data_IF_936442909177
#
_entry.id   IF_936442909177
#
_cell.length_a   1.000
_cell.length_b   1.000
_cell.length_c   1.000
_cell.angle_alpha   90.00
_cell.angle_beta   90.00
_cell.angle_gamma   90.00
#
_symmetry.space_group_name_H-M   'P 1'
#
loop_
_entity.id
_entity.type
_entity.pdbx_description
1 polymer ?
#
# COMPACT_ATOMS: atom_id res chain seq x y z
N UNK A 1 0.81 -20.90 0.63
CA UNK A 1 0.54 -21.56 1.74
C UNK A 1 0.10 -20.88 2.76
N UNK A 2 -0.77 -20.07 3.13
CA UNK A 2 -0.76 -19.38 4.11
C UNK A 2 -0.53 -19.54 5.72
N UNK A 3 0.78 -19.24 5.88
CA UNK A 3 0.91 -19.62 7.59
C UNK A 3 1.16 -18.47 8.19
N UNK A 4 -0.01 -18.92 9.03
CA UNK A 4 -0.47 -17.68 9.75
C UNK A 4 -2.56 -17.64 10.02
N UNK A 5 -2.45 -16.62 11.01
CA UNK A 5 -4.26 -16.14 10.82
C UNK A 5 -4.49 -15.21 9.15
N UNK A 6 -5.71 -15.65 8.93
CA UNK A 6 -6.36 -15.36 7.33
C UNK A 6 -7.24 -14.00 7.88
N UNK A 7 -7.74 -13.14 6.83
CA UNK A 7 -8.74 -11.99 7.24
C UNK A 7 -9.73 -13.31 7.09
N UNK A 8 -10.93 -12.48 8.42
CA UNK A 8 -12.38 -13.34 8.22
C UNK A 8 -12.91 -13.12 6.95
N UNK A 9 -13.37 -14.25 6.60
CA UNK A 9 -14.36 -14.20 5.26
C UNK A 9 -13.83 -14.24 3.86
N UNK A 10 -12.29 -14.30 3.99
CA UNK A 10 -11.28 -13.88 2.86
C UNK A 10 -11.30 -15.68 2.37
N UNK A 11 -11.86 -16.52 2.53
CA UNK A 11 -11.44 -17.78 2.08
C UNK A 11 -11.83 -18.69 0.85
N UNK A 12 -11.70 -17.64 0.14
CA UNK A 12 -12.01 -18.06 -1.43
C UNK A 12 -10.37 -18.36 -2.26
N UNK A 13 -10.73 -19.28 -2.99
CA UNK A 13 -9.46 -19.55 -3.85
C UNK A 13 -9.12 -18.47 -5.30
N UNK A 14 -8.18 -17.75 -5.49
CA UNK A 14 -7.49 -17.04 -6.15
C UNK A 14 -8.22 -16.84 -7.34
N UNK A 15 -8.51 -18.07 -7.92
CA UNK A 15 -9.63 -18.37 -9.47
C UNK A 15 -10.88 -17.65 -9.23
N UNK A 16 -11.58 -17.80 -8.44
CA UNK A 16 -12.78 -17.60 -8.20
C UNK A 16 -13.02 -16.07 -7.25
N UNK A 17 -11.96 -15.46 -6.88
CA UNK A 17 -12.05 -14.22 -6.11
C UNK A 17 -12.02 -12.55 -6.78
N UNK A 18 -12.68 -12.05 -6.70
CA UNK A 18 -12.58 -10.54 -7.05
C UNK A 18 -11.44 -10.00 -6.90
N UNK A 19 -11.30 -10.01 -5.30
CA UNK A 19 -10.23 -9.00 -4.42
C UNK A 19 -9.39 -10.00 -3.72
N UNK A 20 -7.83 -9.26 -3.98
CA UNK A 20 -7.32 -10.39 -3.32
C UNK A 20 -6.53 -9.58 -2.15
N UNK A 21 -6.30 -10.09 -0.78
CA UNK A 21 -5.32 -10.01 0.16
C UNK A 21 -4.00 -10.37 0.11
N UNK A 22 -3.29 -9.14 0.23
CA UNK A 22 -1.63 -9.26 0.38
C UNK A 22 -1.36 -8.48 2.38
N UNK A 23 -0.30 -9.27 3.16
CA UNK A 23 0.06 -9.16 3.85
C UNK A 23 1.52 -8.62 3.32
N UNK A 24 2.16 -7.09 3.87
CA UNK A 24 3.98 -6.78 3.80
C UNK A 24 4.25 -6.81 4.99
N UNK A 25 4.86 -7.34 5.67
CA UNK A 25 5.33 -7.42 6.98
C UNK A 25 6.69 -6.19 6.67
N UNK A 26 6.74 -5.17 6.33
CA UNK A 26 8.36 -4.49 6.10
C UNK A 26 7.91 -3.33 6.77
N UNK A 27 9.38 -2.42 7.60
CA UNK A 27 9.45 -1.55 8.10
C UNK A 27 10.97 -1.26 8.23
N UNK A 28 11.57 -1.61 7.26
CA UNK A 28 13.40 -1.84 7.20
C UNK A 28 13.35 0.07 6.98
N UNK A 29 13.11 0.75 6.60
CA UNK A 29 13.29 2.27 6.37
C UNK A 29 12.54 3.12 7.42
N UNK A 30 11.90 2.74 8.01
CA UNK A 30 11.04 3.34 9.03
C UNK A 30 11.86 3.87 10.42
N UNK A 31 12.21 5.46 10.43
CA UNK A 31 13.27 6.20 10.91
C UNK A 31 12.81 6.55 12.69
N UNK A 32 11.78 6.30 13.17
CA UNK A 32 10.92 7.38 14.18
C UNK A 32 10.70 5.78 14.89
N UNK A 33 9.62 5.21 14.50
CA UNK A 33 9.04 3.78 15.26
C UNK A 33 9.17 3.00 14.36
N UNK A 34 9.44 2.04 14.57
CA UNK A 34 9.40 0.02 14.56
C UNK A 34 8.02 -0.29 14.86
N UNK A 35 8.07 -1.58 14.45
CA UNK A 35 6.69 -2.08 15.16
C UNK A 35 5.46 -2.81 13.36
N UNK A 36 5.74 -1.52 12.20
CA UNK A 36 4.48 -1.41 11.40
C UNK A 36 4.65 -2.89 10.98
N UNK A 37 5.90 -3.72 10.68
CA UNK A 37 5.64 -5.04 10.37
C UNK A 37 4.60 -5.65 10.58
N UNK A 38 4.54 -5.82 11.87
CA UNK A 38 3.44 -6.61 12.42
C UNK A 38 1.62 -6.13 12.24
N UNK A 39 1.53 -4.93 11.42
CA UNK A 39 0.29 -4.58 11.21
C UNK A 39 -0.70 -5.41 10.52
N UNK A 40 0.03 -6.47 9.45
CA UNK A 40 -0.71 -7.69 8.42
C UNK A 40 -0.88 -8.41 9.32
N UNK A 41 -0.80 -8.86 10.27
CA UNK A 41 -1.08 -9.98 11.98
C UNK A 41 -2.27 -9.66 11.94
N UNK A 42 -2.09 -8.02 12.91
CA UNK A 42 -2.90 -7.56 13.61
C UNK A 42 -4.26 -7.08 12.71
N UNK A 43 -3.95 -6.62 11.94
CA UNK A 43 -5.76 -6.34 10.80
C UNK A 43 -6.10 -7.64 10.68
N UNK A 44 -5.80 -8.74 10.67
CA UNK A 44 -6.48 -9.84 10.74
C UNK A 44 -7.24 -10.38 11.45
N UNK A 45 -6.43 -10.35 12.53
CA UNK A 45 -6.41 -10.62 14.15
C UNK A 45 -8.11 -9.89 14.53
N UNK A 46 -7.77 -8.62 13.88
CA UNK A 46 -9.04 -7.70 14.33
C UNK A 46 -10.20 -8.01 13.51
N UNK A 47 -10.18 -8.39 11.95
CA UNK A 47 -11.03 -9.06 11.37
C UNK A 47 -12.23 -9.02 11.76
N UNK A 48 -11.79 -10.42 12.57
CA UNK A 48 -13.05 -11.44 13.00
C UNK A 48 -14.13 -10.59 14.26
N UNK A 49 -14.31 -9.45 14.78
CA UNK A 49 -14.44 -8.57 15.33
C UNK A 49 -15.94 -8.12 14.51
N UNK A 50 -15.60 -7.72 13.42
CA UNK A 50 -16.60 -7.37 12.80
C UNK A 50 -17.86 -8.49 12.11
N UNK A 51 -19.12 -8.07 11.95
CA UNK A 51 -20.16 -8.79 11.80
C UNK A 51 -20.24 -8.46 10.13
N UNK A 52 -20.68 -9.36 9.16
CA UNK A 52 -20.46 -9.34 7.94
C UNK A 52 -21.09 -8.57 7.32
N UNK A 53 -22.82 -7.89 7.59
CA UNK A 53 -23.48 -6.88 7.51
C UNK A 53 -23.14 -5.33 7.97
N UNK A 54 -23.06 -4.72 7.14
CA UNK A 54 -22.83 -3.14 7.16
C UNK A 54 -23.83 -2.65 7.63
N UNK A 55 -24.78 -2.49 8.48
CA UNK A 55 -26.09 -2.35 8.67
C UNK A 55 -26.40 -0.60 8.10
N UNK A 56 -25.36 0.01 8.71
CA UNK A 56 -25.58 1.73 8.23
C UNK A 56 -25.57 1.70 6.80
N UNK A 57 -25.20 1.39 5.84
CA UNK A 57 -25.14 1.17 4.31
C UNK A 57 -26.31 -0.16 3.58
N UNK A 58 -26.51 -1.08 4.32
CA UNK A 58 -27.41 -2.20 3.91
C UNK A 58 -26.59 -3.23 3.09
N UNK A 59 -25.14 -3.13 3.33
CA UNK A 59 -24.27 -4.10 2.94
C UNK A 59 -23.97 -5.33 3.73
N UNK A 60 -24.20 -6.46 2.43
CA UNK A 60 -24.13 -7.72 3.23
C UNK A 60 -22.74 -8.39 2.34
N UNK A 61 -21.35 -8.62 2.91
CA UNK A 61 -20.39 -9.43 2.67
C UNK A 61 -20.56 -10.33 1.69
N UNK A 62 -21.68 -10.74 0.85
CA UNK A 62 -21.45 -12.14 0.12
C UNK A 62 -20.39 -11.03 -1.59
N UNK A 63 -20.67 -10.44 -1.16
CA UNK A 63 -19.28 -9.77 -2.26
C UNK A 63 -18.64 -8.53 -1.82
N UNK A 64 -17.25 -8.17 -2.71
CA UNK A 64 -16.49 -8.65 -3.58
C UNK A 64 -16.65 -10.27 -2.79
N UNK A 65 -16.42 -11.43 -3.49
CA UNK A 65 -15.60 -12.74 -3.23
C UNK A 65 -13.97 -12.45 -3.15
N UNK A 66 -13.68 -12.57 -1.77
CA UNK A 66 -12.25 -12.43 -1.38
C UNK A 66 -11.44 -13.63 -1.02
N UNK A 67 -10.07 -13.24 -1.57
CA UNK A 67 -8.93 -14.49 -1.09
C UNK A 67 -7.71 -13.29 -0.37
N UNK A 68 -7.32 -14.08 0.84
CA UNK A 68 -6.17 -13.57 1.45
C UNK A 68 -5.33 -14.78 0.94
N UNK A 69 -4.56 -14.28 0.51
CA UNK A 69 -2.95 -14.58 -0.39
C UNK A 69 -1.89 -14.89 0.88
N UNK A 70 -2.37 -14.62 2.12
CA UNK A 70 -1.00 -14.49 3.04
C UNK A 70 -0.33 -13.45 3.03
N UNK A 71 1.04 -13.62 3.55
CA UNK A 71 1.86 -12.54 3.90
C UNK A 71 3.01 -12.73 2.55
N UNK A 72 3.89 -11.74 2.17
CA UNK A 72 4.93 -11.86 1.30
C UNK A 72 6.17 -12.47 2.37
N UNK A 73 6.84 -12.85 1.89
CA UNK A 73 8.20 -12.91 2.59
C UNK A 73 9.21 -12.03 3.25
N UNK A 74 9.74 -12.13 4.59
CA UNK A 74 10.64 -11.13 4.87
C UNK A 74 11.91 -10.89 4.61
N UNK A 75 12.52 -9.72 3.90
CA UNK A 75 13.44 -9.08 3.57
C UNK A 75 13.91 -7.80 4.53
N UNK A 76 15.45 -7.87 4.29
CA UNK A 76 15.74 -6.78 5.17
C UNK A 76 15.95 -5.58 4.29
N UNK A 77 16.22 -5.81 3.08
CA UNK A 77 16.88 -4.78 1.64
C UNK A 77 15.43 -4.16 1.04
N UNK A 78 15.37 -3.00 1.16
CA UNK A 78 14.31 -2.51 0.33
C UNK A 78 14.06 -3.02 -0.78
N UNK A 79 15.31 -3.16 -1.76
CA UNK A 79 15.06 -3.55 -3.16
C UNK A 79 14.86 -5.31 -3.26
N UNK A 80 14.86 -5.78 -2.24
CA UNK A 80 14.91 -7.20 -2.23
C UNK A 80 13.34 -7.91 -2.24
N UNK A 81 12.52 -6.72 -0.89
CA UNK A 81 11.29 -6.41 -0.57
C UNK A 81 10.14 -5.94 -1.57
N UNK A 82 10.67 -4.78 -2.27
CA UNK A 82 10.00 -4.49 -3.41
C UNK A 82 9.82 -5.32 -4.51
N UNK A 83 10.97 -6.29 -4.98
CA UNK A 83 11.21 -7.12 -6.05
C UNK A 83 9.90 -8.43 -5.40
N UNK A 84 10.07 -9.00 -4.53
CA UNK A 84 8.75 -9.98 -3.82
C UNK A 84 7.72 -9.51 -3.73
N UNK A 85 7.20 -7.87 -3.42
CA UNK A 85 6.02 -6.92 -3.51
C UNK A 85 5.65 -7.19 -5.44
N UNK A 86 6.25 -6.96 -5.79
CA UNK A 86 6.15 -7.30 -7.37
C UNK A 86 5.49 -8.16 -8.01
N UNK A 87 6.09 -9.41 -7.29
CA UNK A 87 6.38 -10.77 -7.89
C UNK A 87 4.83 -11.14 -6.84
N UNK A 88 4.35 -11.19 -5.77
CA UNK A 88 3.58 -11.35 -5.30
C UNK A 88 1.63 -10.74 -5.75
N UNK A 89 1.91 -9.33 -5.92
CA UNK A 89 0.98 -8.70 -6.45
C UNK A 89 0.77 -8.24 -7.65
N UNK A 90 1.84 -8.58 -8.65
CA UNK A 90 1.63 -8.75 -10.14
C UNK A 90 1.03 -8.73 -10.70
N UNK A 91 0.76 -10.34 -10.33
CA UNK A 91 -0.28 -11.09 -10.85
C UNK A 91 -1.47 -10.80 -11.06
N UNK A 92 -2.38 -10.37 -9.51
CA UNK A 92 -3.34 -9.88 -9.07
C UNK A 92 -4.05 -8.58 -10.40
N UNK A 93 -2.81 -7.58 -10.58
CA UNK A 93 -3.41 -6.54 -11.32
C UNK A 93 -3.06 -7.43 -12.47
N UNK A 94 -2.55 -7.48 -13.09
CA UNK A 94 -2.25 -8.48 -14.81
C UNK A 94 -3.63 -9.24 -15.12
N UNK A 95 -3.90 -10.04 -14.09
CA UNK A 95 -5.30 -11.19 -14.31
C UNK A 95 -6.96 -10.57 -14.08
N UNK A 96 -6.74 -9.16 -13.89
CA UNK A 96 -7.77 -8.04 -13.17
C UNK A 96 -8.13 -7.55 -12.39
N UNK A 97 -8.02 -8.83 -11.59
CA UNK A 97 -8.53 -8.61 -9.84
C UNK A 97 -8.04 -7.36 -9.25
N UNK A 98 -8.88 -7.09 -8.15
CA UNK A 98 -8.66 -5.76 -7.29
C UNK A 98 -7.58 -6.32 -6.02
N UNK A 99 -6.21 -5.89 -5.86
CA UNK A 99 -5.60 -6.27 -4.98
C UNK A 99 -5.84 -5.21 -3.78
N UNK A 100 -5.82 -6.15 -2.48
CA UNK A 100 -5.66 -5.09 -0.87
C UNK A 100 -4.29 -5.11 0.06
N UNK A 101 -3.95 -4.35 -0.21
CA UNK A 101 -2.39 -4.54 0.40
C UNK A 101 -2.28 -3.95 1.54
N UNK A 102 -1.80 -4.63 2.92
CA UNK A 102 -2.33 -4.42 4.33
C UNK A 102 -0.60 -4.54 4.37
N UNK A 103 0.26 -3.38 4.53
CA UNK A 103 1.36 -3.02 4.22
C UNK A 103 1.85 -2.90 5.91
N UNK A 104 3.32 -2.54 6.29
CA UNK A 104 3.86 -2.42 7.45
C UNK A 104 4.27 -0.60 7.38
N UNK A 105 5.41 -0.22 6.74
CA UNK A 105 5.38 1.16 6.11
C UNK A 105 4.99 0.86 4.97
N UNK A 106 5.40 3.06 4.28
CA UNK A 106 4.60 3.08 3.57
C UNK A 106 5.50 2.71 1.90
N UNK A 107 6.63 2.36 1.73
CA UNK A 107 7.47 1.84 0.57
C UNK A 107 6.87 0.83 0.16
N UNK A 108 6.31 -0.24 0.61
CA UNK A 108 5.67 -1.45 0.49
C UNK A 108 4.03 -0.83 -0.64
N UNK A 109 3.97 0.69 -0.86
CA UNK A 109 3.73 0.91 -1.84
C UNK A 109 3.88 0.96 -2.90
N UNK A 110 5.36 1.85 -3.19
CA UNK A 110 6.41 1.93 -4.49
C UNK A 110 6.11 0.27 -5.55
N UNK A 111 6.41 -0.41 -5.27
CA UNK A 111 6.48 -1.87 -6.23
C UNK A 111 5.19 -2.09 -6.73
N UNK A 112 3.98 -2.16 -6.13
CA UNK A 112 2.45 -1.69 -6.09
C UNK A 112 2.31 -1.07 -7.58
N UNK A 113 2.69 0.53 -7.10
CA UNK A 113 2.49 1.55 -8.00
C UNK A 113 3.42 1.13 -9.61
N UNK A 114 4.48 0.49 -9.29
CA UNK A 114 5.12 -0.06 -10.82
C UNK A 114 4.46 -0.89 -10.82
N UNK A 115 4.10 -2.03 -10.78
CA UNK A 115 3.21 -3.35 -10.79
C UNK A 115 2.22 -2.39 -12.08
N UNK A 116 1.65 -1.12 -11.69
CA UNK A 116 0.66 -0.27 -12.57
C UNK A 116 0.93 0.26 -13.34
N UNK A 117 2.14 0.15 -13.97
CA UNK A 117 3.11 1.16 -15.03
C UNK A 117 2.15 1.27 -16.38
N UNK A 118 1.72 -0.07 -16.99
CA UNK A 118 1.42 -0.19 -18.26
C UNK A 118 -0.17 0.53 -18.21
N UNK A 119 -1.15 0.68 -17.43
CA UNK A 119 -2.23 1.73 -16.82
C UNK A 119 -2.30 2.81 -16.63
N UNK A 120 -3.36 3.20 -17.14
CA UNK A 120 -3.64 4.69 -17.10
C UNK A 120 -4.04 4.91 -15.46
N UNK A 121 -3.73 4.92 -14.13
CA UNK A 121 -4.17 5.36 -13.11
C UNK A 121 -3.81 6.31 -12.41
N UNK A 122 -4.61 6.87 -11.37
CA UNK A 122 -4.03 8.17 -10.60
C UNK A 122 -3.58 7.18 -8.98
N UNK A 123 -2.84 7.90 -8.66
CA UNK A 123 -2.42 7.82 -7.32
C UNK A 123 -3.13 8.72 -6.32
N UNK A 124 -3.82 8.59 -5.68
CA UNK A 124 -4.01 9.15 -3.90
C UNK A 124 -4.29 8.64 -2.44
N UNK A 125 -2.99 9.73 -2.18
CA UNK A 125 -2.57 8.67 -0.47
C UNK A 125 -3.31 9.78 0.47
N UNK A 126 -3.66 9.48 1.52
CA UNK A 126 -4.24 9.72 2.38
C UNK A 126 -2.99 9.73 3.59
N UNK A 127 -2.41 11.07 3.93
CA UNK A 127 -1.51 11.09 4.77
C UNK A 127 -1.32 12.27 4.97
N UNK A 128 -0.68 12.30 6.63
CA UNK A 128 0.37 13.58 7.33
C UNK A 128 1.19 13.89 6.28
N UNK A 129 2.16 13.14 5.74
CA UNK A 129 3.38 13.68 4.82
C UNK A 129 3.68 13.51 3.72
N UNK A 130 4.18 14.55 3.21
CA UNK A 130 3.88 14.32 1.40
C UNK A 130 4.60 13.24 1.01
N UNK A 131 5.70 12.86 1.59
CA UNK A 131 6.23 11.76 1.22
C UNK A 131 7.21 11.80 -0.51
N UNK A 132 7.78 13.04 -0.30
CA UNK A 132 8.00 12.60 -1.92
C UNK A 132 9.17 13.61 -1.91
N UNK A 133 10.08 13.46 -1.19
CA UNK A 133 11.47 13.07 -1.26
C UNK A 133 12.44 12.05 -2.37
N UNK A 134 12.84 12.62 -3.03
CA UNK A 134 13.85 11.82 -3.99
C UNK A 134 14.73 10.36 -3.54
N UNK A 135 15.21 10.80 -2.13
CA UNK A 135 15.88 9.79 -1.71
C UNK A 135 16.09 10.28 0.05
N UNK A 136 15.87 8.84 1.16
CA UNK A 136 15.83 9.49 1.86
C UNK A 136 16.56 8.87 2.34
N UNK A 137 18.24 8.75 3.37
CA UNK A 137 18.62 7.77 4.27
C UNK A 137 19.70 6.97 3.45
N UNK A 138 20.25 7.26 2.22
CA UNK A 138 20.97 6.49 1.40
C UNK A 138 19.74 5.63 0.49
N UNK A 139 18.69 5.85 0.52
CA UNK A 139 17.86 5.09 -0.75
C UNK A 139 16.39 5.95 -1.31
N UNK A 140 16.55 5.55 -2.48
CA UNK A 140 14.94 6.55 -3.37
C UNK A 140 13.76 5.52 -3.18
N UNK A 141 13.97 4.26 -2.23
CA UNK A 141 12.86 3.37 -1.39
C UNK A 141 12.40 3.09 -0.59
N UNK A 142 12.49 4.55 0.18
CA UNK A 142 12.17 5.01 1.50
C UNK A 142 10.53 5.38 1.82
N UNK A 143 9.98 5.05 3.44
CA UNK A 143 8.65 5.57 2.91
C UNK A 143 8.08 7.01 3.16
N UNK A 144 9.44 7.79 2.94
CA UNK A 144 9.58 8.96 2.87
C UNK A 144 9.63 10.00 1.43
N UNK A 145 9.75 8.74 0.16
CA UNK A 145 9.79 8.92 -1.12
C UNK A 145 8.58 8.72 -2.25
N UNK A 146 7.64 7.72 -1.53
CA UNK A 146 6.44 7.01 -2.19
C UNK A 146 5.52 7.84 -3.29
N UNK A 147 5.07 8.84 -3.33
CA UNK A 147 4.51 10.11 -4.18
C UNK A 147 5.10 10.38 -5.18
N UNK A 148 6.87 10.68 -4.55
CA UNK A 148 8.05 11.07 -5.24
C UNK A 148 7.80 9.70 -6.56
N UNK A 149 8.39 8.45 -6.20
CA UNK A 149 8.13 7.55 -7.39
C UNK A 149 6.89 7.17 -8.00
N UNK A 150 5.88 7.12 -7.18
CA UNK A 150 4.70 7.31 -8.39
C UNK A 150 4.70 8.64 -9.12
N UNK A 151 4.97 9.85 -9.19
CA UNK A 151 5.09 10.72 -10.02
C UNK A 151 6.13 10.43 -11.09
N UNK A 152 7.42 9.70 -10.74
CA UNK A 152 8.16 9.32 -11.86
C UNK A 152 7.58 8.14 -12.89
N UNK A 153 6.68 7.32 -12.49
CA UNK A 153 5.91 6.08 -13.41
C UNK A 153 4.64 6.56 -13.73
N UNK A 154 3.79 7.43 -13.11
CA UNK A 154 2.66 7.70 -13.82
C UNK A 154 2.08 9.17 -14.34
N UNK A 155 3.58 9.92 -13.80
CA UNK A 155 3.31 11.43 -14.56
C UNK A 155 2.92 12.25 -12.96
N UNK A 156 3.60 13.71 -12.79
CA UNK A 156 2.90 14.23 -11.80
C UNK A 156 1.60 14.63 -11.51
N UNK A 157 0.44 14.72 -12.27
CA UNK A 157 -0.88 15.46 -12.61
C UNK A 157 -1.53 13.92 -12.47
N UNK A 158 -1.08 12.57 -12.02
CA UNK A 158 -2.07 11.77 -11.79
C UNK A 158 -1.50 11.28 -10.19
N UNK A 159 -0.77 12.17 -9.41
CA UNK A 159 -0.75 11.91 -8.19
C UNK A 159 -1.19 12.79 -7.48
N UNK A 160 -1.70 12.82 -6.19
CA UNK A 160 -2.64 13.62 -5.48
C UNK A 160 -2.30 13.40 -4.18
N UNK A 161 -1.78 13.98 -3.01
CA UNK A 161 -1.85 13.80 -1.24
C UNK A 161 -2.97 14.35 -0.53
N UNK A 162 -3.75 14.07 0.16
CA UNK A 162 -4.47 14.38 0.72
C UNK A 162 -4.32 14.50 2.31
N UNK A 163 -4.33 15.65 2.93
CA UNK A 163 -4.41 15.70 4.88
C UNK A 163 -2.81 16.15 4.96
N UNK A 164 -2.55 16.71 3.99
CA UNK A 164 -0.79 16.90 4.11
C UNK A 164 -0.24 17.74 5.07
N UNK A 165 0.42 17.79 6.13
CA UNK A 165 0.35 18.53 7.27
C UNK A 165 1.61 18.96 7.97
N UNK A 166 2.79 18.06 7.48
CA UNK A 166 4.00 18.13 7.72
C UNK A 166 4.83 17.90 6.05
N UNK A 167 5.50 18.64 5.67
CA UNK A 167 6.13 18.79 4.51
C UNK A 167 7.68 19.49 4.25
N UNK A 168 8.33 18.77 3.77
CA UNK A 168 10.20 18.87 4.44
C UNK A 168 10.26 20.39 4.02
N UNK A 169 11.22 20.80 3.52
CA UNK A 169 11.55 22.14 2.67
C UNK A 169 12.12 21.74 1.39
N UNK A 170 13.11 20.84 1.41
CA UNK A 170 13.70 20.04 0.21
C UNK A 170 12.46 19.60 -0.94
N UNK A 171 11.28 19.34 -0.44
CA UNK A 171 10.16 18.74 -1.02
C UNK A 171 9.28 20.13 -1.66
N UNK A 172 9.10 21.21 -0.73
CA UNK A 172 9.15 22.54 -0.88
C UNK A 172 9.22 23.31 -2.08
N UNK A 173 10.38 23.43 -2.28
CA UNK A 173 11.44 24.04 -2.64
C UNK A 173 11.87 23.24 -4.23
N UNK A 174 11.06 22.36 -4.68
CA UNK A 174 11.25 22.10 -5.87
C UNK A 174 9.91 22.29 -6.82
N UNK A 175 9.92 22.62 -8.39
CA UNK A 175 9.77 23.36 -9.04
C UNK A 175 8.25 22.13 -9.77
N UNK A 176 8.06 20.79 -9.39
CA UNK A 176 7.82 19.67 -9.19
C UNK A 176 7.18 19.55 -8.23
N UNK A 177 6.38 20.31 -7.52
CA UNK A 177 6.01 19.81 -6.36
C UNK A 177 4.40 19.19 -6.45
N UNK A 178 4.40 17.98 -5.81
CA UNK A 178 3.57 16.94 -6.00
C UNK A 178 2.05 17.18 -5.40
N UNK A 179 0.73 17.57 -6.21
CA UNK A 179 -0.35 18.48 -6.13
C UNK A 179 -0.82 17.64 -4.50
N UNK A 180 -0.95 18.34 -3.72
CA UNK A 180 -1.50 17.82 -2.28
C UNK A 180 -2.65 18.57 -1.71
N UNK A 181 -3.53 18.20 -0.87
CA UNK A 181 -4.48 18.94 -0.31
C UNK A 181 -4.14 19.02 1.00
N UNK A 182 -3.89 20.26 1.94
CA UNK A 182 -3.35 20.33 3.09
C UNK A 182 -4.60 19.89 4.61
N UNK A 183 -4.13 19.64 5.79
CA UNK A 183 -5.05 19.50 6.62
C UNK A 183 -5.44 20.39 6.92
N UNK A 184 -5.48 21.72 6.90
CA UNK A 184 -5.78 23.37 7.18
C UNK A 184 -6.59 23.90 6.13
N UNK A 185 -7.35 23.40 5.05
CA UNK A 185 -8.20 24.29 4.02
C UNK A 185 -9.02 23.04 4.04
#
# INVERSE_FOLDING_TARGET
MAYGVTYADADAEYSDADAVIFGVPYDHTASFKAGAREAPTAVRQASYNFEEFHFEHGLDQVQPVVCDYGNCDDFILPEDMLEEVKFAVGPTIRDGKFPIVIGGEHSGTIPVIQSYKERSIALMTIDAHLDSRDEYMGTPNSHACVTRRAADVHGLDNVCAVGVRAIGREELDREDVVPHVTAFE
#
